data_IF_110448362147
#
_entry.id   IF_110448362147
#
_cell.length_a   1.000
_cell.length_b   1.000
_cell.length_c   1.000
_cell.angle_alpha   90.00
_cell.angle_beta   90.00
_cell.angle_gamma   90.00
#
_symmetry.space_group_name_H-M   'P 1'
#
loop_
_entity.id
_entity.type
_entity.pdbx_description
1 polymer ?
#
# COMPACT_ATOMS: atom_id res chain seq x y z
N UNK A 1 -10.16 -9.16 -31.52
CA UNK A 1 -10.03 -8.00 -31.43
C UNK A 1 -8.45 -8.02 -30.59
N UNK A 2 -7.80 -6.85 -31.39
CA UNK A 2 -6.53 -6.89 -30.80
C UNK A 2 -6.65 -6.46 -29.23
N UNK A 3 -5.82 -7.37 -28.32
CA UNK A 3 -5.49 -6.95 -26.65
C UNK A 3 -5.07 -5.72 -27.09
N UNK A 4 -5.56 -5.28 -25.89
CA UNK A 4 -5.68 -4.03 -25.11
C UNK A 4 -4.07 -3.81 -25.03
N UNK A 5 -3.79 -2.32 -24.88
CA UNK A 5 -2.21 -2.36 -24.30
C UNK A 5 -2.22 -1.96 -23.23
N UNK A 6 -1.04 -2.12 -22.39
CA UNK A 6 -1.10 -2.26 -20.96
C UNK A 6 -1.08 -0.69 -20.29
N UNK A 7 -0.66 -0.02 -21.09
CA UNK A 7 -0.42 1.39 -20.73
C UNK A 7 -0.60 2.14 -22.10
N UNK A 8 -0.26 3.77 -22.09
CA UNK A 8 -0.60 4.35 -23.04
C UNK A 8 0.49 5.24 -22.99
N UNK A 9 1.28 6.57 -24.13
CA UNK A 9 2.75 6.92 -24.28
C UNK A 9 2.42 8.34 -23.45
N UNK A 10 3.63 8.47 -22.82
CA UNK A 10 3.51 10.09 -22.22
C UNK A 10 4.11 10.63 -22.98
N UNK A 11 3.41 11.26 -24.03
CA UNK A 11 4.00 11.94 -24.77
C UNK A 11 3.29 13.63 -24.92
N UNK A 12 2.44 13.69 -23.72
CA UNK A 12 1.78 15.00 -23.45
C UNK A 12 2.75 16.28 -23.10
N UNK A 13 2.44 17.51 -22.88
CA UNK A 13 3.56 18.19 -21.93
C UNK A 13 3.04 18.05 -20.84
N UNK A 14 3.81 18.12 -19.70
CA UNK A 14 3.90 18.05 -18.26
C UNK A 14 2.49 20.01 -18.34
N UNK A 15 1.89 19.23 -17.43
CA UNK A 15 0.16 19.72 -16.87
C UNK A 15 0.11 19.27 -15.47
N UNK A 16 -0.93 20.12 -14.63
CA UNK A 16 -1.20 19.95 -13.53
C UNK A 16 -2.55 20.49 -13.43
N UNK A 17 -3.08 19.57 -12.09
CA UNK A 17 -4.69 20.27 -11.57
C UNK A 17 -4.45 20.82 -10.05
N UNK A 18 -5.49 21.66 -10.00
CA UNK A 18 -5.72 21.85 -8.76
C UNK A 18 -6.14 20.54 -7.86
N UNK A 19 -5.26 20.01 -6.98
CA UNK A 19 -5.45 19.26 -6.12
C UNK A 19 -6.63 18.86 -5.45
N UNK A 20 -6.74 20.29 -4.63
CA UNK A 20 -7.71 20.79 -3.60
C UNK A 20 -9.57 19.92 -4.30
N UNK A 21 -9.36 20.35 -5.37
CA UNK A 21 -10.61 20.30 -6.39
C UNK A 21 -10.49 18.79 -7.31
N UNK A 22 -9.52 18.18 -7.19
CA UNK A 22 -9.80 16.52 -7.45
C UNK A 22 -9.80 15.65 -6.21
N UNK A 23 -9.03 15.94 -5.08
CA UNK A 23 -9.42 15.54 -3.73
C UNK A 23 -10.73 15.35 -3.56
N UNK A 24 -11.38 16.49 -3.76
CA UNK A 24 -12.92 16.86 -3.02
C UNK A 24 -13.56 16.08 -3.86
N UNK A 25 -13.38 16.40 -5.22
CA UNK A 25 -14.34 15.31 -6.19
C UNK A 25 -14.27 13.65 -6.33
N UNK A 26 -13.04 13.62 -6.20
CA UNK A 26 -12.69 12.02 -5.71
C UNK A 26 -13.15 11.31 -4.29
N UNK A 27 -13.19 12.30 -3.06
CA UNK A 27 -14.08 12.05 -2.13
C UNK A 27 -15.75 12.21 -2.34
N UNK A 28 -16.29 12.52 -3.00
CA UNK A 28 -17.96 12.69 -3.23
C UNK A 28 -18.08 11.71 -3.84
N UNK A 29 -17.20 11.41 -4.77
CA UNK A 29 -17.59 9.97 -5.82
C UNK A 29 -17.57 9.15 -4.94
N UNK A 30 -16.55 8.67 -4.12
CA UNK A 30 -16.17 7.87 -3.05
C UNK A 30 -18.00 7.17 -2.30
N UNK A 31 -18.33 8.57 -1.58
CA UNK A 31 -19.09 8.62 -0.39
C UNK A 31 -20.73 8.51 -1.45
N UNK A 32 -20.68 9.13 -3.15
CA UNK A 32 -22.01 8.77 -3.18
C UNK A 32 -22.11 7.63 -3.92
N UNK A 33 -21.11 7.06 -4.86
CA UNK A 33 -21.11 6.21 -5.79
C UNK A 33 -21.01 4.69 -5.35
N UNK A 34 -19.87 4.57 -3.90
CA UNK A 34 -19.70 3.67 -3.20
C UNK A 34 -20.34 3.83 -1.50
N UNK A 35 -21.24 4.06 -0.81
CA UNK A 35 -21.83 3.97 0.42
C UNK A 35 -21.94 3.36 1.07
N UNK A 36 -21.80 3.12 2.34
CA UNK A 36 -21.32 2.35 2.88
C UNK A 36 -22.31 0.85 3.15
N UNK A 37 -22.80 0.78 2.70
CA UNK A 37 -24.32 -0.59 2.60
C UNK A 37 -23.58 -1.10 1.05
N UNK A 38 -23.01 -0.44 0.50
CA UNK A 38 -22.81 -0.98 -0.90
C UNK A 38 -21.46 -1.81 -1.05
N UNK A 39 -20.50 -1.56 0.12
CA UNK A 39 -19.32 -2.00 0.09
C UNK A 39 -19.42 -3.37 0.17
N UNK A 40 -18.75 -4.25 -0.23
CA UNK A 40 -18.51 -5.19 0.28
C UNK A 40 -17.58 -5.58 0.97
N UNK A 41 -17.80 -6.38 2.16
CA UNK A 41 -16.59 -6.52 3.14
C UNK A 41 -15.64 -7.56 2.42
N UNK A 42 -14.29 -7.53 3.19
CA UNK A 42 -13.27 -8.47 3.06
C UNK A 42 -12.61 -7.51 2.52
N UNK A 43 -10.80 -8.11 3.04
CA UNK A 43 -9.42 -7.50 2.49
C UNK A 43 -8.70 -6.27 3.02
N UNK A 44 -9.65 -6.32 4.50
CA UNK A 44 -8.46 -5.32 5.55
C UNK A 44 -8.07 -3.74 4.86
N UNK A 45 -7.10 -3.63 5.59
CA UNK A 45 -6.53 -2.47 4.05
C UNK A 45 -6.59 -2.29 3.03
N UNK A 46 -6.27 -3.40 2.14
CA UNK A 46 -6.48 -3.34 0.75
C UNK A 46 -7.60 -3.19 0.07
N UNK A 47 -8.67 -3.84 0.43
CA UNK A 47 -10.32 -3.86 0.01
C UNK A 47 -11.11 -3.39 1.15
N UNK A 48 -12.22 -3.15 0.54
CA UNK A 48 -14.05 -2.93 1.31
C UNK A 48 -13.65 -2.08 2.32
N UNK A 49 -14.91 -2.31 3.23
CA UNK A 49 -14.99 -0.80 4.07
C UNK A 49 -13.65 -0.27 5.22
N UNK A 50 -12.97 -1.13 5.45
CA UNK A 50 -11.87 -0.90 6.42
C UNK A 50 -11.07 -0.29 6.30
N UNK A 51 -10.93 -0.50 4.96
CA UNK A 51 -9.63 0.54 3.93
C UNK A 51 -9.94 1.75 3.21
N UNK A 52 -11.38 2.16 2.91
CA UNK A 52 -11.86 3.69 3.18
C UNK A 52 -12.00 4.09 4.64
N UNK A 53 -12.24 3.35 5.69
CA UNK A 53 -12.69 3.67 7.20
C UNK A 53 -10.79 4.54 7.39
N UNK A 54 -10.08 3.60 7.00
CA UNK A 54 -8.57 4.19 7.02
C UNK A 54 -8.09 5.45 6.22
N UNK A 55 -8.80 5.02 5.24
CA UNK A 55 -8.24 6.62 4.17
C UNK A 55 -8.67 7.49 5.38
N UNK A 56 -10.04 8.06 5.59
CA UNK A 56 -10.32 8.80 6.37
C UNK A 56 -10.02 9.18 7.62
N UNK A 57 -9.66 7.81 8.39
CA UNK A 57 -8.72 8.46 9.68
C UNK A 57 -7.65 8.43 9.06
N UNK A 58 -7.05 8.83 8.02
CA UNK A 58 -5.65 9.17 8.08
C UNK A 58 -5.82 10.68 7.18
N UNK A 59 -6.99 10.96 6.58
CA UNK A 59 -7.32 12.44 6.08
C UNK A 59 -7.45 13.46 6.96
N UNK A 60 -8.13 12.81 7.76
CA UNK A 60 -8.67 13.58 9.42
C UNK A 60 -7.24 14.33 9.94
N UNK A 61 -6.19 13.98 9.96
CA UNK A 61 -5.32 14.85 10.56
C UNK A 61 -4.34 15.34 9.90
N UNK A 62 -4.65 15.61 8.62
CA UNK A 62 -4.42 16.71 7.86
C UNK A 62 -5.32 17.94 7.40
N UNK A 63 -6.55 17.50 7.33
CA UNK A 63 -7.87 18.32 7.40
C UNK A 63 -9.22 18.46 8.44
N UNK A 64 -8.69 19.50 9.31
CA UNK A 64 -9.40 19.75 10.03
C UNK A 64 -10.74 20.24 9.80
N UNK A 65 -11.84 20.10 10.14
CA UNK A 65 -13.15 20.36 10.31
C UNK A 65 -13.61 20.18 9.06
N UNK A 66 -12.80 19.29 7.84
CA UNK A 66 -13.53 19.47 6.42
C UNK A 66 -14.63 18.06 6.53
N UNK A 67 -15.78 18.74 5.92
CA UNK A 67 -16.94 17.85 5.34
C UNK A 67 -16.95 17.44 4.40
N UNK A 68 -17.17 16.08 3.84
CA UNK A 68 -17.68 15.71 2.47
C UNK A 68 -19.19 15.35 2.42
N UNK A 69 -20.22 16.01 1.56
CA UNK A 69 -21.84 15.77 2.01
C UNK A 69 -22.08 16.62 3.28
N UNK A 70 -22.02 17.92 3.58
CA UNK A 70 -21.74 18.19 4.72
C UNK A 70 -21.59 17.27 5.94
N UNK A 71 -20.90 16.13 5.89
CA UNK A 71 -20.42 15.22 6.73
C UNK A 71 -19.29 14.94 6.75
N UNK A 72 -18.39 15.26 8.68
CA UNK A 72 -17.12 15.08 8.81
C UNK A 72 -17.01 13.79 8.63
N UNK A 73 -15.52 13.50 8.08
CA UNK A 73 -14.55 12.57 8.01
C UNK A 73 -14.45 11.38 8.88
N UNK A 74 -14.44 12.02 10.68
CA UNK A 74 -14.65 10.67 11.73
C UNK A 74 -15.91 10.62 11.38
N UNK A 75 -16.96 10.69 10.62
CA UNK A 75 -18.33 10.03 10.99
C UNK A 75 -18.48 9.24 9.52
N UNK A 76 -17.84 9.52 8.54
CA UNK A 76 -17.76 8.59 7.61
C UNK A 76 -16.45 7.59 7.88
N UNK A 77 -15.84 7.62 8.37
CA UNK A 77 -14.83 6.63 8.90
C UNK A 77 -15.55 5.54 10.00
N UNK A 78 -16.22 6.16 10.70
CA UNK A 78 -16.83 5.57 11.77
C UNK A 78 -18.38 4.45 10.71
N UNK A 79 -18.68 5.17 10.05
CA UNK A 79 -19.90 4.59 9.33
C UNK A 79 -19.29 2.83 8.23
N UNK A 80 -18.06 3.25 7.94
CA UNK A 80 -17.47 1.96 7.26
C UNK A 80 -16.86 0.98 8.10
N UNK A 81 -16.38 1.51 9.03
CA UNK A 81 -15.56 0.63 10.24
C UNK A 81 -17.52 -0.21 10.53
N UNK A 82 -18.23 0.63 11.11
CA UNK A 82 -19.28 -0.09 11.42
C UNK A 82 -20.38 -1.55 10.54
N UNK A 83 -20.13 -1.13 8.95
CA UNK A 83 -20.11 -1.68 8.34
C UNK A 83 -18.99 -3.17 8.18
N UNK A 84 -18.54 -2.95 8.62
CA UNK A 84 -17.11 -4.14 8.14
C UNK A 84 -17.41 -4.75 9.60
N UNK A 85 -17.32 -4.55 10.84
CA UNK A 85 -17.89 -5.07 12.46
C UNK A 85 -19.12 -5.48 12.15
N UNK A 86 -20.41 -5.19 11.28
CA UNK A 86 -21.31 -5.94 11.20
C UNK A 86 -21.66 -6.95 10.20
N UNK A 87 -20.62 -7.39 9.61
CA UNK A 87 -19.86 -8.13 8.43
C UNK A 87 -19.05 -9.56 9.24
N UNK A 88 -18.37 -8.97 10.20
CA UNK A 88 -17.42 -9.80 10.84
C UNK A 88 -18.02 -11.43 11.76
N UNK A 89 -19.42 -11.34 11.72
CA UNK A 89 -19.77 -12.53 12.60
C UNK A 89 -19.55 -13.75 11.54
N UNK A 90 -19.70 -13.27 10.74
CA UNK A 90 -18.97 -14.55 9.82
C UNK A 90 -17.75 -14.67 8.88
N UNK A 91 -17.13 -13.81 9.37
CA UNK A 91 -15.65 -14.26 9.15
C UNK A 91 -14.88 -15.25 10.00
N UNK A 92 -13.96 -16.06 9.35
CA UNK A 92 -13.61 -17.31 10.03
C UNK A 92 -12.22 -16.61 11.28
N UNK A 93 -12.02 -15.55 11.00
CA UNK A 93 -10.68 -15.16 11.55
C UNK A 93 -9.62 -15.22 10.98
N UNK A 94 -8.36 -14.56 11.57
CA UNK A 94 -7.28 -14.51 10.82
C UNK A 94 -6.39 -16.60 11.17
N UNK A 95 -5.56 -16.50 9.71
CA UNK A 95 -4.93 -17.67 9.69
C UNK A 95 -3.36 -17.49 9.48
N UNK A 96 -2.74 -18.84 9.68
CA UNK A 96 -1.55 -18.83 9.45
C UNK A 96 -0.90 -18.22 7.70
N UNK A 97 -1.85 -18.57 6.70
CA UNK A 97 -2.12 -18.15 5.35
C UNK A 97 -2.70 -17.19 5.19
N UNK A 98 -3.37 -16.15 6.07
CA UNK A 98 -4.00 -14.84 6.03
C UNK A 98 -4.21 -14.12 6.98
N UNK A 99 -2.70 -13.57 7.34
CA UNK A 99 -2.44 -12.82 8.88
C UNK A 99 -2.09 -11.24 8.27
N UNK A 100 -1.71 -10.59 7.10
CA UNK A 100 -1.83 -9.44 6.99
C UNK A 100 -2.49 -8.70 6.97
N UNK A 101 -1.67 -7.35 6.16
CA UNK A 101 -2.76 -6.46 6.23
C UNK A 101 -4.06 -6.25 5.35
N UNK A 102 -4.76 -7.61 4.67
CA UNK A 102 -5.96 -7.99 4.61
C UNK A 102 -6.85 -8.70 5.17
N UNK A 103 -6.15 -9.38 6.33
CA UNK A 103 -7.48 -9.63 7.46
C UNK A 103 -8.21 -8.51 8.24
N UNK A 104 -9.34 -9.05 7.84
CA UNK A 104 -10.50 -8.16 8.62
C UNK A 104 -10.49 -7.89 9.79
N UNK A 105 -9.76 -8.92 10.57
CA UNK A 105 -10.06 -9.11 12.20
C UNK A 105 -8.81 -8.02 12.65
N UNK A 106 -7.68 -8.34 11.84
CA UNK A 106 -6.74 -7.81 12.11
C UNK A 106 -6.44 -6.30 11.99
N UNK A 107 -6.68 -5.95 10.52
CA UNK A 107 -7.06 -4.61 10.18
C UNK A 107 -7.90 -3.90 11.22
N UNK A 108 -9.05 -4.32 11.36
CA UNK A 108 -10.31 -3.38 11.81
C UNK A 108 -9.89 -3.22 14.17
N UNK A 109 -9.34 -4.11 14.62
CA UNK A 109 -8.80 -4.27 15.53
C UNK A 109 -7.25 -3.10 15.90
N UNK A 110 -6.49 -3.58 14.80
CA UNK A 110 -5.57 -2.04 14.57
C UNK A 110 -5.84 -0.68 14.15
N UNK A 111 -7.12 -0.75 13.40
CA UNK A 111 -7.52 1.03 13.05
C UNK A 111 -8.17 1.34 14.33
N UNK A 112 -8.83 0.13 15.11
CA UNK A 112 -10.01 0.86 16.52
C UNK A 112 -8.53 1.41 17.55
N UNK A 113 -7.43 0.34 17.72
CA UNK A 113 -6.89 0.68 19.02
C UNK A 113 -5.95 1.87 18.50
N UNK A 114 -5.81 2.14 17.17
CA UNK A 114 -4.73 3.95 16.97
C UNK A 114 -5.67 4.87 17.23
N UNK A 115 -7.61 4.67 16.56
CA UNK A 115 -8.19 5.53 16.58
C UNK A 115 -8.78 6.08 18.45
N UNK A 116 -9.02 4.96 18.32
CA UNK A 116 -9.21 5.49 20.22
C UNK A 116 -8.56 5.44 20.76
N UNK A 117 -7.26 4.99 20.62
CA UNK A 117 -5.95 4.79 21.70
C UNK A 117 -6.31 3.45 22.62
N UNK A 118 -6.81 3.08 22.49
CA UNK A 118 -7.33 1.73 23.10
C UNK A 118 -6.02 0.41 23.55
N UNK A 119 -5.54 0.86 24.70
CA UNK A 119 -4.26 0.18 25.16
C UNK A 119 -4.77 -1.87 25.23
N UNK A 120 -6.36 -2.33 25.30
CA UNK A 120 -6.58 -3.51 25.35
C UNK A 120 -7.16 -3.90 23.79
N UNK A 121 -7.45 -3.33 22.83
CA UNK A 121 -7.28 -3.56 22.15
C UNK A 121 -5.73 -3.35 20.92
N UNK A 122 -4.79 -2.77 21.53
CA UNK A 122 -3.26 -3.30 21.16
C UNK A 122 -2.89 -4.59 21.73
N UNK A 123 -3.35 -5.15 23.18
CA UNK A 123 -3.05 -6.28 23.69
C UNK A 123 -3.83 -7.42 22.42
N UNK A 124 -5.00 -6.99 22.15
CA UNK A 124 -6.19 -8.24 21.42
C UNK A 124 -5.32 -7.78 20.11
N UNK A 125 -4.26 -7.20 19.59
CA UNK A 125 -3.90 -7.00 17.73
C UNK A 125 -2.62 -7.89 18.24
N UNK A 126 -1.89 -8.05 19.52
CA UNK A 126 -0.50 -8.58 20.00
C UNK A 126 -0.95 -10.28 20.08
N UNK A 127 -1.81 -10.28 20.85
CA UNK A 127 -2.54 -12.00 20.80
C UNK A 127 -2.70 -12.69 19.44
N UNK A 128 -2.63 -11.92 18.60
CA UNK A 128 -2.68 -12.71 17.02
C UNK A 128 -1.10 -13.00 16.42
N UNK A 129 0.03 -12.98 17.47
CA UNK A 129 0.95 -13.15 17.90
C UNK A 129 1.34 -14.88 17.17
N UNK A 130 0.25 -15.74 18.33
CA UNK A 130 0.44 -16.97 18.19
C UNK A 130 -0.32 -17.92 16.73
N UNK A 131 -0.76 -16.80 16.24
CA UNK A 131 -1.20 -17.59 14.70
C UNK A 131 -0.14 -16.92 13.71
N UNK A 132 0.36 -15.73 13.78
CA UNK A 132 1.51 -15.45 12.73
C UNK A 132 2.47 -15.82 13.03
N UNK A 133 2.94 -16.55 14.53
CA UNK A 133 4.55 -17.05 14.51
C UNK A 133 3.95 -18.97 14.02
N UNK A 134 3.14 -18.91 13.71
CA UNK A 134 2.50 -20.98 13.40
C UNK A 134 3.67 -20.75 12.17
N UNK A 135 4.49 -22.16 12.67
CA UNK A 135 5.13 -23.05 11.00
C UNK A 135 4.48 -22.55 9.86
N UNK A 136 4.86 -22.14 8.71
CA UNK A 136 4.21 -22.42 7.42
C UNK A 136 3.69 -21.02 7.25
N UNK A 137 3.41 -19.70 8.51
CA UNK A 137 2.93 -18.97 7.80
C UNK A 137 3.19 -18.29 6.47
N UNK A 138 2.69 -17.40 5.64
CA UNK A 138 3.27 -16.55 4.45
C UNK A 138 3.76 -15.30 5.39
N UNK A 139 5.17 -14.70 4.66
CA UNK A 139 6.16 -13.56 5.07
C UNK A 139 5.27 -12.46 4.26
N UNK A 140 4.82 -12.45 3.51
CA UNK A 140 4.37 -11.20 2.56
C UNK A 140 3.72 -10.42 3.48
N UNK A 141 3.71 -9.29 2.47
CA UNK A 141 2.69 -7.78 2.94
C UNK A 141 1.11 -8.27 3.06
N UNK A 142 0.64 -8.97 1.89
CA UNK A 142 -0.97 -8.88 2.12
C UNK A 142 -1.27 -9.50 2.79
N UNK A 143 -1.00 -10.83 3.30
CA UNK A 143 -1.60 -12.07 3.75
C UNK A 143 -0.57 -12.65 5.11
N UNK A 144 1.05 -12.28 4.90
CA UNK A 144 2.13 -12.90 5.93
C UNK A 144 2.45 -11.67 7.02
N UNK A 145 3.20 -12.34 7.86
CA UNK A 145 3.84 -11.39 8.67
C UNK A 145 4.06 -9.99 8.08
N UNK A 146 4.76 -9.80 7.38
CA UNK A 146 4.99 -8.21 7.28
C UNK A 146 4.41 -7.66 6.38
N UNK A 147 2.90 -7.81 6.28
CA UNK A 147 1.78 -7.19 6.75
C UNK A 147 1.35 -6.55 8.34
N UNK A 148 1.48 -8.14 9.03
CA UNK A 148 1.36 -7.43 10.82
C UNK A 148 2.22 -6.83 10.98
N UNK A 149 3.49 -6.85 10.73
CA UNK A 149 4.57 -5.57 11.19
C UNK A 149 3.92 -4.28 11.12
N UNK A 150 3.35 -4.18 10.07
CA UNK A 150 2.88 -2.49 9.31
C UNK A 150 1.21 -2.78 10.72
N UNK A 151 0.31 -3.17 10.53
CA UNK A 151 -0.22 -3.13 11.36
C UNK A 151 -0.04 -3.08 13.11
N UNK A 152 0.82 -3.53 13.51
CA UNK A 152 1.68 -3.15 15.05
C UNK A 152 2.39 -1.66 14.79
N UNK A 153 2.66 -1.30 14.15
CA UNK A 153 3.49 0.25 13.83
C UNK A 153 2.33 1.12 14.05
N UNK A 154 1.02 0.69 12.68
CA UNK A 154 0.03 1.65 12.61
C UNK A 154 -0.24 1.66 14.41
N UNK A 155 -0.35 0.91 15.15
CA UNK A 155 -0.94 1.03 16.55
C UNK A 155 0.13 1.63 17.33
N UNK A 156 1.41 1.34 17.34
CA UNK A 156 2.12 1.58 18.38
C UNK A 156 2.51 3.34 17.68
N UNK A 157 2.10 3.84 16.37
CA UNK A 157 2.49 5.53 16.46
C UNK A 157 1.48 6.01 16.94
N UNK A 158 0.37 5.28 17.75
CA UNK A 158 -0.79 6.31 18.17
C UNK A 158 -0.69 6.47 19.82
N UNK A 159 0.80 5.93 20.36
CA UNK A 159 1.08 5.73 22.01
C UNK A 159 2.44 5.70 22.20
N UNK A 160 2.58 7.68 21.72
CA UNK A 160 3.75 8.11 21.74
C UNK A 160 4.32 8.41 23.49
N UNK A 161 3.06 8.52 23.90
CA UNK A 161 2.61 8.77 25.31
C UNK A 161 3.14 7.60 26.25
N UNK A 162 2.69 6.38 26.22
CA UNK A 162 2.57 4.76 26.84
C UNK A 162 3.84 4.00 26.27
N UNK A 163 4.32 3.63 27.29
CA UNK A 163 5.88 3.43 27.03
C UNK A 163 5.84 1.67 27.16
N UNK A 164 4.31 0.90 27.88
CA UNK A 164 4.12 0.15 27.78
C UNK A 164 3.90 -0.90 27.26
N UNK A 165 2.87 0.08 26.73
CA UNK A 165 1.99 -0.59 25.05
C UNK A 165 2.61 -0.62 23.62
N UNK A 166 3.92 0.81 23.92
CA UNK A 166 4.71 0.36 22.90
C UNK A 166 5.70 -0.88 23.13
N UNK A 167 6.37 -0.44 24.23
CA UNK A 167 7.25 -2.23 24.90
C UNK A 167 6.81 -3.48 24.53
N UNK A 168 5.91 -3.73 24.62
CA UNK A 168 4.89 -4.92 24.47
C UNK A 168 4.69 -5.20 22.79
N UNK A 169 4.23 -4.10 21.90
CA UNK A 169 4.39 -3.81 20.59
C UNK A 169 5.70 -3.91 19.78
N UNK A 170 6.83 -3.95 20.59
CA UNK A 170 7.96 -3.91 20.12
C UNK A 170 8.24 -5.28 20.28
N UNK A 171 7.77 -6.07 21.16
CA UNK A 171 8.71 -7.30 21.69
C UNK A 171 7.45 -8.15 20.72
N UNK A 172 6.46 -7.99 20.78
CA UNK A 172 5.69 -8.73 19.74
C UNK A 172 6.16 -8.88 18.40
N UNK A 173 6.16 -7.51 17.59
CA UNK A 173 7.11 -7.60 16.60
C UNK A 173 8.85 -7.87 16.25
N UNK A 174 9.37 -7.89 17.42
CA UNK A 174 10.68 -8.89 17.29
C UNK A 174 10.47 -10.46 16.97
N UNK A 175 9.61 -10.96 17.75
CA UNK A 175 9.05 -12.54 17.83
C UNK A 175 8.64 -12.47 16.10
N UNK A 176 7.77 -11.62 15.41
CA UNK A 176 7.55 -11.70 14.28
C UNK A 176 8.71 -11.77 13.02
N UNK A 177 10.07 -10.63 13.30
CA UNK A 177 10.78 -10.54 12.79
C UNK A 177 11.58 -11.51 12.53
N UNK A 178 11.97 -12.07 14.18
CA UNK A 178 12.53 -13.44 14.17
C UNK A 178 12.25 -14.51 13.26
N UNK A 179 10.66 -14.58 13.52
CA UNK A 179 10.24 -15.80 12.46
C UNK A 179 10.38 -15.48 10.76
N UNK A 180 10.55 -14.39 10.67
CA UNK A 180 10.45 -14.36 8.65
C UNK A 180 12.26 -14.27 8.63
N UNK A 181 13.01 -14.24 9.68
CA UNK A 181 14.53 -14.10 9.81
C UNK A 181 14.48 -15.54 9.51
N UNK A 182 13.70 -16.48 10.30
CA UNK A 182 14.24 -18.34 10.34
C UNK A 182 13.41 -18.91 9.25
N UNK A 183 12.88 -18.35 8.40
CA UNK A 183 12.17 -18.85 6.96
C UNK A 183 13.05 -19.14 6.06
N UNK A 184 12.30 -20.29 5.17
CA UNK A 184 13.21 -20.83 4.15
C UNK A 184 13.38 -19.66 3.01
N UNK A 185 14.77 -19.61 2.58
CA UNK A 185 15.00 -18.68 1.63
C UNK A 185 14.94 -19.14 0.03
N UNK A 186 14.79 -18.88 -0.95
CA UNK A 186 14.16 -17.31 -1.07
C UNK A 186 12.95 -17.26 -0.91
N UNK A 187 12.52 -16.24 -0.10
CA UNK A 187 11.00 -15.91 0.40
C UNK A 187 9.88 -16.62 -0.69
N UNK A 188 8.79 -17.26 -0.26
CA UNK A 188 7.96 -17.64 -1.41
C UNK A 188 6.63 -17.77 -0.93
N UNK A 189 5.85 -17.01 -2.14
CA UNK A 189 4.16 -16.94 -1.47
C UNK A 189 3.68 -17.88 -2.93
N UNK A 190 3.20 -18.93 -2.45
CA UNK A 190 2.44 -19.61 -3.69
C UNK A 190 3.14 -20.26 -4.46
N UNK A 191 4.59 -21.25 -4.24
CA UNK A 191 5.47 -21.65 -4.50
C UNK A 191 6.45 -20.67 -5.25
N UNK A 192 5.97 -19.20 -5.68
CA UNK A 192 6.87 -18.24 -6.22
C UNK A 192 7.58 -17.79 -5.61
N UNK A 193 9.00 -16.87 -5.94
CA UNK A 193 9.52 -16.26 -5.17
C UNK A 193 9.29 -15.05 -5.55
N UNK A 194 8.56 -14.14 -5.00
CA UNK A 194 8.07 -12.74 -5.81
C UNK A 194 9.56 -11.52 -5.41
N UNK A 195 9.54 -10.66 -6.29
CA UNK A 195 10.38 -9.60 -5.87
C UNK A 195 9.85 -8.41 -5.39
N UNK A 196 8.58 -8.13 -5.99
CA UNK A 196 8.05 -6.40 -5.27
C UNK A 196 7.33 -6.30 -4.34
N UNK A 197 6.30 -5.38 -4.03
CA UNK A 197 6.55 -4.60 -2.33
C UNK A 197 5.18 -5.10 -1.90
N UNK A 198 4.04 -5.97 -2.69
CA UNK A 198 3.02 -7.02 -1.90
C UNK A 198 3.41 -8.19 -1.80
N UNK A 199 3.77 -8.81 -2.71
CA UNK A 199 3.97 -10.38 -2.38
C UNK A 199 5.15 -10.89 -2.49
N UNK A 200 6.49 -10.01 -2.48
CA UNK A 200 8.07 -10.16 -2.29
C UNK A 200 8.82 -9.70 -1.56
N UNK A 201 10.19 -10.29 -1.88
CA UNK A 201 11.24 -9.84 -0.93
C UNK A 201 11.17 -8.43 -0.42
N UNK A 202 11.75 -7.46 -1.69
CA UNK A 202 11.28 -6.29 -1.66
C UNK A 202 10.39 -5.48 -0.33
N UNK A 203 9.29 -6.34 -0.68
CA UNK A 203 7.77 -6.01 0.57
C UNK A 203 8.63 -6.60 1.65
N UNK A 204 8.80 -7.79 1.89
CA UNK A 204 9.02 -8.34 3.45
C UNK A 204 10.66 -7.45 4.40
N UNK A 205 11.55 -6.93 3.36
CA UNK A 205 12.27 -6.74 3.72
C UNK A 205 12.09 -4.64 3.91
N UNK A 206 11.14 -4.46 2.88
CA UNK A 206 10.84 -3.24 3.85
C UNK A 206 10.14 -3.22 5.24
N UNK A 207 9.19 -3.78 5.08
CA UNK A 207 8.33 -3.91 6.40
C UNK A 207 9.22 -4.44 7.46
N UNK A 208 10.73 -5.29 7.64
CA UNK A 208 11.65 -5.34 8.56
C UNK A 208 11.69 -4.11 8.95
N UNK A 209 12.58 -3.50 7.91
CA UNK A 209 13.52 -2.29 7.96
C UNK A 209 12.62 -1.25 8.97
N UNK A 210 12.03 -1.16 8.42
CA UNK A 210 11.00 -0.30 9.05
C UNK A 210 10.12 -0.17 10.33
N UNK A 211 10.18 -1.40 11.08
CA UNK A 211 9.72 -1.69 12.31
C UNK A 211 11.27 -2.16 12.82
N UNK A 212 11.96 -2.44 12.49
CA UNK A 212 13.34 -2.55 13.43
C UNK A 212 14.61 -2.19 11.99
N UNK A 213 15.57 -1.12 12.32
CA UNK A 213 16.36 -0.28 11.41
C UNK A 213 17.43 -1.26 11.94
N UNK A 214 17.94 -1.89 12.89
CA UNK A 214 19.28 -2.68 13.32
C UNK A 214 19.28 -3.61 12.49
N UNK A 215 18.02 -4.47 11.71
CA UNK A 215 18.29 -5.39 10.61
C UNK A 215 18.62 -5.45 9.42
N UNK A 216 19.16 -3.76 8.94
CA UNK A 216 19.15 -3.31 7.69
C UNK A 216 20.72 -3.82 6.87
N UNK A 217 21.62 -4.21 8.05
CA UNK A 217 23.06 -4.60 7.79
C UNK A 217 22.78 -6.31 7.41
N UNK A 218 22.03 -6.81 7.78
CA UNK A 218 21.89 -8.29 7.97
C UNK A 218 21.03 -8.33 6.53
N UNK A 219 20.66 -8.13 6.17
CA UNK A 219 19.28 -7.55 4.72
C UNK A 219 20.24 -7.83 3.81
N UNK A 220 20.68 -6.75 3.88
CA UNK A 220 21.88 -6.18 2.69
C UNK A 220 22.04 -6.92 1.88
N UNK A 221 22.49 -8.07 1.56
CA UNK A 221 22.98 -9.18 0.59
C UNK A 221 21.44 -9.58 -0.24
N UNK A 222 20.10 -9.85 0.95
CA UNK A 222 19.11 -10.25 0.59
C UNK A 222 18.74 -9.56 -0.75
N UNK A 223 18.54 -7.82 -0.59
CA UNK A 223 18.47 -7.14 -0.65
C UNK A 223 18.73 -6.71 -2.17
N UNK A 224 20.07 -6.76 -2.09
CA UNK A 224 20.85 -6.60 -3.39
C UNK A 224 20.79 -7.75 -4.57
N UNK A 225 20.69 -8.91 -3.98
CA UNK A 225 20.50 -10.48 -4.71
C UNK A 225 19.35 -10.09 -5.39
N UNK A 226 18.30 -9.55 -4.44
CA UNK A 226 17.00 -8.96 -5.07
C UNK A 226 16.84 -8.69 -6.33
N UNK A 227 17.54 -6.98 -6.39
CA UNK A 227 17.34 -5.95 -6.68
C UNK A 227 18.67 -6.17 -7.95
N UNK A 228 19.31 -7.01 -8.05
CA UNK A 228 20.04 -7.52 -9.25
C UNK A 228 19.39 -8.26 -10.80
N UNK A 229 18.13 -8.62 -10.11
CA UNK A 229 17.12 -8.97 -11.26
C UNK A 229 16.45 -7.83 -11.88
N UNK A 230 17.15 -6.26 -11.88
CA UNK A 230 16.21 -5.26 -12.52
C UNK A 230 17.16 -6.09 -14.18
N UNK A 231 15.91 -5.03 -15.31
CA UNK A 231 16.34 -5.66 -16.36
C UNK A 231 16.64 -4.70 -16.63
N UNK A 232 17.05 -4.40 -18.20
CA UNK A 232 17.69 -3.41 -18.90
C UNK A 232 16.69 -2.18 -19.23
N UNK A 233 15.94 -2.27 -19.12
CA UNK A 233 14.61 -0.99 -19.46
C UNK A 233 14.36 -0.76 -17.70
N UNK A 234 15.32 -0.91 -16.87
CA UNK A 234 15.09 -0.57 -14.77
C UNK A 234 13.72 -0.65 -14.98
N UNK A 235 13.02 -1.88 -14.92
CA UNK A 235 11.68 -2.88 -14.14
C UNK A 235 12.43 -4.05 -13.63
N UNK A 236 11.69 -4.54 -13.18
CA UNK A 236 12.09 -5.86 -12.12
C UNK A 236 10.88 -6.64 -13.06
N UNK A 237 11.08 -8.22 -12.80
CA UNK A 237 10.25 -8.92 -12.92
C UNK A 237 9.36 -9.51 -11.79
N UNK A 238 8.04 -10.36 -11.37
CA UNK A 238 6.99 -10.21 -10.85
C UNK A 238 7.77 -10.83 -9.76
N UNK A 239 8.34 -12.24 -10.51
CA UNK A 239 8.76 -12.94 -9.76
C UNK A 239 10.00 -13.59 -9.79
N UNK A 240 11.29 -14.72 -9.33
CA UNK A 240 11.74 -15.49 -10.02
C UNK A 240 11.23 -16.88 -10.42
N UNK A 241 11.80 -17.71 -11.37
CA UNK A 241 13.04 -17.20 -12.68
C UNK A 241 12.08 -15.91 -13.16
N UNK A 242 13.02 -14.89 -13.81
CA UNK A 242 12.23 -13.47 -14.41
C UNK A 242 11.80 -14.20 -15.69
N UNK A 243 10.54 -13.46 -16.02
CA UNK A 243 9.86 -13.62 -16.98
C UNK A 243 9.62 -12.64 -17.96
N UNK A 244 8.38 -11.98 -18.73
CA UNK A 244 8.79 -11.27 -19.31
C UNK A 244 8.50 -9.46 -18.37
N UNK A 245 9.08 -8.67 -19.30
CA UNK A 245 9.00 -7.36 -18.71
C UNK A 245 7.63 -6.59 -19.28
N UNK A 246 6.72 -6.53 -18.17
CA UNK A 246 5.88 -6.05 -18.78
C UNK A 246 4.83 -5.67 -17.67
N UNK A 247 4.83 -5.81 -16.49
CA UNK A 247 4.78 -5.34 -15.14
C UNK A 247 5.16 -3.86 -14.68
N UNK A 248 4.36 -2.80 -14.70
CA UNK A 248 4.93 -1.23 -14.18
C UNK A 248 4.17 -1.13 -13.31
N UNK A 249 3.93 -1.82 -11.84
CA UNK A 249 3.19 -1.89 -11.02
C UNK A 249 3.55 -1.50 -9.63
N UNK A 250 2.59 -1.15 -8.21
CA UNK A 250 3.27 -1.18 -7.20
C UNK A 250 3.09 -2.46 -6.79
N UNK A 251 2.36 -3.39 -6.86
CA UNK A 251 2.46 -4.80 -6.34
C UNK A 251 3.49 -5.64 -7.62
N UNK A 252 3.95 -5.11 -8.59
CA UNK A 252 4.29 -6.05 -9.48
C UNK A 252 5.57 -5.03 -10.59
N UNK A 253 6.85 -4.83 -10.43
CA UNK A 253 7.52 -4.15 -11.08
C UNK A 253 8.59 -2.59 -10.25
N UNK A 254 8.65 -1.77 -11.31
CA UNK A 254 9.38 -0.61 -10.88
C UNK A 254 8.90 0.37 -9.48
N UNK A 255 7.37 0.71 -9.91
CA UNK A 255 6.50 1.66 -9.03
C UNK A 255 6.69 0.77 -7.41
N UNK A 256 6.71 -0.21 -6.99
CA UNK A 256 6.79 -1.00 -5.59
C UNK A 256 8.37 -0.98 -5.43
N UNK A 257 9.20 -1.28 -5.74
CA UNK A 257 10.52 -1.46 -6.04
C UNK A 257 11.19 -0.35 -5.35
N UNK A 258 10.94 0.91 -6.39
CA UNK A 258 11.28 2.34 -6.05
C UNK A 258 10.91 2.90 -4.66
N UNK A 259 9.21 3.07 -4.67
CA UNK A 259 9.11 3.48 -3.04
C UNK A 259 9.11 2.57 -2.12
N UNK A 260 9.76 1.31 -2.27
CA UNK A 260 9.91 1.16 -0.83
C UNK A 260 11.82 1.30 -0.92
N UNK A 261 12.44 1.41 -1.75
CA UNK A 261 14.00 1.59 -1.96
C UNK A 261 13.86 2.88 -1.21
N UNK A 262 12.93 4.12 -1.70
CA UNK A 262 13.19 5.13 -1.25
C UNK A 262 12.49 5.44 0.81
N UNK A 263 11.86 4.53 0.56
CA UNK A 263 11.40 4.51 2.35
C UNK A 263 12.45 4.02 2.87
N UNK A 264 13.92 3.45 3.17
CA UNK A 264 14.53 2.29 3.75
C UNK A 264 15.93 3.00 2.92
N UNK A 265 15.95 3.12 2.15
CA UNK A 265 18.01 3.71 1.54
C UNK A 265 18.96 4.01 2.19
N UNK A 266 18.22 5.02 3.08
CA UNK A 266 19.19 5.49 4.45
C UNK A 266 19.65 5.06 5.47
N UNK A 267 19.09 3.58 5.53
CA UNK A 267 19.78 2.44 6.59
C UNK A 267 20.28 1.46 6.00
N UNK A 268 20.82 1.86 4.44
CA UNK A 268 21.92 1.34 4.31
C UNK A 268 22.50 2.00 3.70
N UNK A 269 23.79 2.63 4.27
CA UNK A 269 24.78 3.37 4.52
C UNK A 269 25.24 2.99 3.06
N UNK A 270 26.22 2.21 3.50
CA UNK A 270 27.55 1.34 2.74
C UNK A 270 27.01 1.12 1.27
N UNK A 271 25.43 1.05 1.19
CA UNK A 271 24.76 0.51 -0.78
C UNK A 271 24.11 1.88 -0.73
N UNK A 272 24.03 3.04 -0.31
CA UNK A 272 22.97 4.00 -1.02
C UNK A 272 22.86 4.60 -2.47
N UNK A 273 24.51 4.77 -2.47
CA UNK A 273 24.65 5.08 -4.38
C UNK A 273 23.88 4.45 -5.02
N UNK A 274 24.40 2.99 -4.60
CA UNK A 274 24.06 1.90 -5.71
C UNK A 274 22.26 1.61 -5.21
N UNK A 275 21.45 1.46 -4.09
CA UNK A 275 19.95 1.69 -4.53
C UNK A 275 19.55 3.41 -5.01
N UNK A 276 20.72 4.28 -5.08
CA UNK A 276 20.00 6.08 -5.78
C UNK A 276 20.14 5.40 -7.10
N UNK A 277 21.16 4.39 -7.87
CA UNK A 277 21.09 4.05 -9.26
C UNK A 277 20.06 3.63 -9.90
N UNK A 278 19.78 2.41 -8.74
CA UNK A 278 18.52 1.55 -8.99
C UNK A 278 17.24 2.46 -8.99
N UNK A 279 16.89 3.17 -8.13
CA UNK A 279 15.89 4.09 -8.07
C UNK A 279 15.74 5.19 -9.32
N UNK A 280 16.72 5.59 -9.64
CA UNK A 280 16.79 6.21 -11.11
C UNK A 280 16.35 6.04 -12.04
N UNK A 281 17.09 4.31 -12.16
CA UNK A 281 16.36 3.72 -13.63
C UNK A 281 14.77 3.03 -13.61
N UNK A 282 14.66 2.81 -12.29
CA UNK A 282 13.78 2.51 -11.66
C UNK A 282 12.35 3.40 -12.38
N UNK A 283 12.91 4.45 -11.86
CA UNK A 283 11.85 6.26 -12.18
C UNK A 283 11.78 6.21 -13.70
N UNK A 284 13.09 5.68 -14.27
CA UNK A 284 13.10 6.18 -16.15
C UNK A 284 11.93 5.29 -16.58
N UNK A 285 11.63 4.13 -16.23
CA UNK A 285 10.96 3.47 -16.75
C UNK A 285 9.40 3.13 -16.18
N UNK A 286 9.17 3.88 -14.59
CA UNK A 286 7.70 4.38 -14.74
C UNK A 286 7.17 5.21 -15.65
N UNK A 287 8.17 6.87 -15.71
CA UNK A 287 7.78 7.33 -16.83
C UNK A 287 7.69 7.29 -18.15
N UNK A 288 8.13 6.46 -18.66
CA UNK A 288 7.73 5.63 -19.62
C UNK A 288 6.84 4.84 -20.24
N UNK A 289 6.69 4.12 -19.22
CA UNK A 289 5.29 2.94 -19.24
C UNK A 289 4.76 2.72 -17.96
N UNK A 290 4.22 4.01 -17.46
CA UNK A 290 3.83 4.22 -15.73
C UNK A 290 2.38 4.80 -16.23
N UNK A 291 1.95 5.10 -17.17
CA UNK A 291 0.40 5.95 -17.34
C UNK A 291 -0.37 4.43 -18.16
N UNK A 292 -0.85 3.11 -17.29
CA UNK A 292 -1.46 2.18 -17.07
C UNK A 292 -3.03 2.48 -17.90
N UNK A 293 -3.37 1.82 -18.54
CA UNK A 293 -4.96 1.23 -18.81
C UNK A 293 -6.03 0.70 -18.13
N UNK A 294 -4.87 0.43 -17.16
CA UNK A 294 -6.13 0.07 -15.51
C UNK A 294 -6.40 1.24 -15.09
N UNK A 295 -8.25 1.14 -14.52
CA UNK A 295 -8.55 2.48 -13.51
C UNK A 295 -7.43 2.85 -12.62
N UNK A 296 -7.05 4.32 -12.70
CA UNK A 296 -6.30 4.86 -11.05
C UNK A 296 -6.80 4.21 -10.16
N UNK A 297 -5.92 3.43 -9.58
CA UNK A 297 -5.22 3.37 -7.89
C UNK A 297 -4.10 2.92 -8.06
N UNK A 298 -3.86 2.25 -6.43
CA UNK A 298 -2.68 2.72 -5.67
C UNK A 298 -1.86 1.06 -6.29
N UNK A 299 -2.50 -0.09 -6.73
CA UNK A 299 -1.59 -1.37 -6.21
C UNK A 299 -1.29 -1.30 -7.90
N UNK A 300 -1.77 -0.92 -8.83
CA UNK A 300 -1.92 -1.51 -10.20
C UNK A 300 -2.20 -0.12 -11.23
N UNK A 301 -2.38 1.01 -10.93
CA UNK A 301 -2.87 2.01 -11.76
C UNK A 301 -2.08 3.33 -11.61
N UNK A 302 -2.14 4.50 -12.01
CA UNK A 302 -1.86 5.78 -12.39
C UNK A 302 -1.23 6.19 -11.25
N UNK A 303 -2.56 6.30 -10.65
CA UNK A 303 -2.32 6.86 -8.73
C UNK A 303 -0.95 6.48 -8.29
N UNK A 304 -0.79 5.40 -8.10
CA UNK A 304 0.46 4.80 -7.56
C UNK A 304 1.44 5.05 -8.06
N UNK A 305 1.25 4.48 -9.76
CA UNK A 305 2.92 4.74 -10.33
C UNK A 305 3.40 6.06 -10.10
N UNK A 306 2.37 6.88 -10.34
CA UNK A 306 2.61 8.47 -9.62
C UNK A 306 3.19 8.61 -8.32
N UNK A 307 2.91 7.87 -7.18
CA UNK A 307 3.31 8.51 -5.46
C UNK A 307 5.22 7.68 -5.97
N UNK A 308 5.98 6.55 -6.84
CA UNK A 308 6.95 6.87 -7.22
C UNK A 308 7.90 8.00 -7.99
N UNK A 309 7.01 8.73 -8.23
CA UNK A 309 7.64 9.72 -9.17
C UNK A 309 8.63 11.02 -8.74
N UNK A 310 9.21 11.68 -8.81
CA UNK A 310 9.52 13.41 -8.34
C UNK A 310 8.59 14.55 -9.19
N UNK A 311 8.69 15.56 -9.27
CA UNK A 311 8.12 16.28 -9.83
C UNK A 311 9.10 16.89 -10.51
N UNK A 312 8.85 17.16 -11.73
CA UNK A 312 7.04 17.79 -11.91
C UNK A 312 6.11 16.42 -12.70
N UNK A 313 6.52 15.09 -12.49
CA UNK A 313 6.37 13.95 -13.33
C UNK A 313 5.04 13.42 -12.78
N UNK A 314 5.27 13.20 -11.04
CA UNK A 314 4.14 13.26 -10.40
C UNK A 314 2.96 14.21 -10.37
N UNK A 315 2.94 15.13 -10.04
CA UNK A 315 2.16 15.96 -10.68
C UNK A 315 1.12 16.01 -12.22
N UNK A 316 2.35 15.74 -13.26
CA UNK A 316 1.88 15.49 -14.68
C UNK A 316 1.14 13.73 -14.32
N UNK A 317 1.07 12.79 -13.60
CA UNK A 317 0.66 11.92 -13.85
C UNK A 317 -0.62 11.68 -13.09
N UNK A 318 -0.71 12.18 -12.28
CA UNK A 318 -1.99 12.68 -11.94
C UNK A 318 -3.34 13.37 -12.62
N UNK A 319 -3.13 14.21 -13.44
CA UNK A 319 -3.55 14.76 -14.44
C UNK A 319 -4.90 14.28 -15.17
N UNK A 320 -3.79 12.55 -15.63
CA UNK A 320 -4.81 11.69 -15.93
C UNK A 320 -5.66 10.33 -15.25
N UNK A 321 -6.25 11.14 -13.94
CA UNK A 321 -6.69 10.26 -13.01
C UNK A 321 -7.72 10.59 -12.75
N UNK A 322 -8.17 12.29 -13.36
CA UNK A 322 -9.48 12.83 -13.37
C UNK A 322 -10.73 12.43 -13.64
N UNK A 323 -11.49 12.48 -13.42
CA UNK A 323 -13.25 11.99 -13.98
C UNK A 323 -13.01 12.75 -15.14
N UNK A 324 -12.91 13.09 -15.84
CA UNK A 324 -13.06 13.14 -17.17
C UNK A 324 -11.61 12.58 -18.01
N UNK A 325 -10.39 12.24 -17.79
CA UNK A 325 -9.98 11.66 -18.01
C UNK A 325 -9.72 10.26 -18.33
N UNK A 326 -10.46 9.71 -17.19
CA UNK A 326 -10.87 8.39 -17.03
C UNK A 326 -12.09 8.11 -17.62
N UNK A 327 -13.01 8.90 -18.14
CA UNK A 327 -14.58 8.95 -18.60
C UNK A 327 -14.11 8.92 -20.37
N UNK A 328 -12.92 9.60 -20.16
CA UNK A 328 -12.31 9.76 -21.65
C UNK A 328 -11.60 7.95 -22.33
N UNK A 329 -10.86 8.03 -21.55
CA UNK A 329 -10.43 6.16 -21.68
C UNK A 329 -11.32 4.99 -22.11
N UNK A 330 -12.26 5.41 -21.23
CA UNK A 330 -13.53 4.77 -21.08
C UNK A 330 -14.63 4.91 -22.59
N UNK A 331 -15.01 5.63 -23.16
CA UNK A 331 -15.05 5.86 -24.06
C UNK A 331 -14.26 5.48 -25.05
N UNK A 332 -12.66 5.39 -24.89
CA UNK A 332 -12.26 4.74 -26.24
C UNK A 332 -11.71 3.49 -25.97
N UNK A 333 -12.53 2.92 -24.82
CA UNK A 333 -12.41 1.28 -25.00
C UNK A 333 -11.00 0.87 -24.32
N UNK A 334 -10.35 1.83 -23.99
CA UNK A 334 -9.74 1.56 -23.25
C UNK A 334 -8.72 1.37 -22.03
N UNK A 335 -9.63 1.77 -20.67
CA UNK A 335 -9.57 1.50 -19.51
C UNK A 335 -10.38 -0.33 -18.98
N UNK A 336 -9.16 -0.47 -18.34
CA UNK A 336 -9.82 -1.54 -17.78
C UNK A 336 -10.63 -1.03 -16.16
N UNK A 337 -11.40 -1.78 -16.12
CA UNK A 337 -12.19 -1.40 -14.56
C UNK A 337 -11.47 -2.49 -13.41
N UNK A 338 -11.84 -1.80 -12.27
CA UNK A 338 -11.01 -2.05 -11.08
C UNK A 338 -11.77 -3.29 -10.52
N UNK A 339 -10.83 -4.30 -10.05
CA UNK A 339 -12.00 -5.30 -9.19
C UNK A 339 -12.54 -5.13 -8.18
N UNK A 340 -12.14 -3.74 -7.08
CA UNK A 340 -12.92 -3.63 -6.03
C UNK A 340 -12.68 -1.73 -6.11
N UNK A 341 -13.84 -0.91 -7.10
CA UNK A 341 -13.17 0.67 -7.55
C UNK A 341 -14.02 1.33 -6.15
N UNK A 342 -14.14 0.90 -4.81
CA UNK A 342 -13.96 1.66 -4.35
C UNK A 342 -12.81 1.52 -3.06
N UNK A 343 -12.22 0.82 -3.27
CA UNK A 343 -11.04 0.62 -2.14
C UNK A 343 -9.79 1.34 -2.11
N UNK A 344 -9.13 1.40 -1.14
CA UNK A 344 -7.72 1.85 -0.97
C UNK A 344 -6.66 1.44 -2.40
N UNK A 345 -6.49 -0.20 -2.47
CA UNK A 345 -5.40 -0.06 -3.71
C UNK A 345 -5.86 -0.33 -4.33
N UNK A 346 -7.24 -0.64 -5.20
CA UNK A 346 -7.72 -0.47 -6.51
C UNK A 346 -8.43 0.68 -7.39
N UNK A 347 -9.33 1.29 -6.16
CA UNK A 347 -10.44 1.95 -6.32
C UNK A 347 -10.00 3.63 -6.19
N UNK A 348 -11.21 4.19 -6.19
CA UNK A 348 -11.48 5.71 -6.01
C UNK A 348 -10.70 6.27 -4.52
N UNK A 349 -10.97 5.62 -3.72
CA UNK A 349 -10.50 5.90 -1.85
C UNK A 349 -9.19 5.90 -2.31
N UNK A 350 -8.04 4.97 -2.90
CA UNK A 350 -6.36 5.32 -3.40
C UNK A 350 -6.32 6.26 -4.26
N UNK A 351 -7.22 6.69 -4.99
CA UNK A 351 -7.13 7.89 -5.84
C UNK A 351 -6.69 9.44 -5.13
N UNK A 352 -8.22 9.66 -4.18
CA UNK A 352 -8.14 10.57 -3.25
C UNK A 352 -6.99 10.39 -2.48
N UNK A 353 -6.46 9.38 -1.71
CA UNK A 353 -5.10 9.16 -1.30
C UNK A 353 -4.15 9.79 -1.98
N UNK A 354 -3.56 9.68 -3.47
CA UNK A 354 -2.66 10.20 -4.06
C UNK A 354 -3.24 11.89 -4.40
N UNK A 355 -4.07 12.31 -4.91
CA UNK A 355 -4.47 13.60 -4.51
C UNK A 355 -4.31 14.39 -3.50
N UNK A 356 -4.33 13.67 -1.73
CA UNK A 356 -4.31 14.19 -0.49
C UNK A 356 -2.91 14.59 -1.04
N UNK A 357 -1.85 13.53 -1.12
CA UNK A 357 -0.23 13.66 -0.83
C UNK A 357 0.13 14.94 -1.89
N UNK A 358 -0.31 15.33 -3.07
CA UNK A 358 -0.49 16.43 -3.97
C UNK A 358 -0.45 17.51 -3.07
N UNK A 359 -1.90 17.63 -2.86
CA UNK A 359 -2.41 18.77 -2.11
C UNK A 359 -1.88 19.33 -0.98
N UNK A 360 -1.53 18.74 -0.19
CA UNK A 360 -1.06 18.83 1.23
C UNK A 360 0.50 18.85 1.17
N UNK A 361 1.12 18.72 0.00
CA UNK A 361 2.78 18.20 -0.29
C UNK A 361 3.27 17.00 0.46
N UNK A 362 2.78 15.84 0.95
CA UNK A 362 2.77 14.97 2.15
C UNK A 362 3.90 14.42 0.99
N UNK A 363 4.81 13.61 2.38
CA UNK A 363 5.64 12.36 1.40
C UNK A 363 4.80 11.23 0.82
N UNK A 364 5.71 10.70 -0.80
CA UNK A 364 4.75 10.41 -1.17
C UNK A 364 5.02 8.73 -0.93
N UNK A 365 4.13 8.70 0.10
CA UNK A 365 4.02 7.12 0.44
C UNK A 365 2.27 6.61 0.22
N UNK A 366 2.71 5.10 0.21
CA UNK A 366 1.54 4.57 0.11
C UNK A 366 1.01 3.95 1.36
N UNK A 367 -0.62 4.47 1.36
CA UNK A 367 -1.01 4.42 2.86
C UNK A 367 -1.68 2.79 3.05
N UNK A 368 -0.93 2.52 3.98
CA UNK A 368 -1.21 0.88 4.24
C UNK A 368 0.12 0.35 4.19
N UNK A 369 1.32 0.43 3.94
CA UNK A 369 2.39 0.38 3.75
C UNK A 369 3.50 0.78 4.05
N UNK A 370 3.89 2.23 3.90
CA UNK A 370 5.06 3.16 4.03
C UNK A 370 4.72 4.19 4.60
N UNK A 371 3.46 4.40 4.90
CA UNK A 371 2.75 5.99 5.54
C UNK A 371 3.09 6.06 6.85
N UNK A 372 3.89 5.28 7.96
CA UNK A 372 4.08 5.47 9.64
C UNK A 372 5.51 5.78 9.94
#
# INVERSE_FOLDING_TARGET
MPSRPRFFANDQPISSRNPTKQLIASLERLVKDYPPASVSPGGGLYYGPISIAYLFFTLQQFYKDFTIEDIPMGTWMAVYLKTAEDAMKDYPGPTNLKCGVSDDIMALIALSAASAKDPDMARDLCDFAGVVTEPNANNEWLYGRAGFLYLLRLVRASFQDDDEVKEMLDDTADEVIDCILDSPRPFKWHDKAYVGAVHGTVGIITQIVLTDPTYAKQLEPELLATLSYQYESGNWPSSVPAGDDKLVQFCHGAPGVVSSLVSIKHYFPDIEDRLDEYIKTGRAVIKERGLLTKEPGLCHGISGNALALEEPDFEHFLTYTTASEMKALENDGMMERAEDPSSLYTGEAGRAWAWAVMDKHLERRFIGYNDI
#
